data_IF_637076170319
#
_entry.id   IF_637076170319
#
_cell.length_a   1.000
_cell.length_b   1.000
_cell.length_c   1.000
_cell.angle_alpha   90.00
_cell.angle_beta   90.00
_cell.angle_gamma   90.00
#
_symmetry.space_group_name_H-M   'P 1'
#
loop_
_entity.id
_entity.type
_entity.pdbx_description
1 polymer ?
#
# COMPACT_ATOMS: atom_id res chain seq x y z
N UNK A 1 18.50 12.20 -33.69
CA UNK A 1 17.21 11.71 -32.90
C UNK A 1 16.63 10.94 -34.00
N UNK A 2 16.70 9.77 -34.01
CA UNK A 2 15.98 8.71 -35.04
C UNK A 2 14.53 8.32 -35.13
N UNK A 3 13.67 7.23 -35.83
CA UNK A 3 12.34 6.76 -35.61
C UNK A 3 12.40 6.07 -34.57
N UNK A 4 13.19 5.17 -33.56
CA UNK A 4 13.82 4.31 -32.82
C UNK A 4 13.86 4.92 -31.76
N UNK A 5 14.51 5.96 -31.32
CA UNK A 5 14.97 7.19 -30.00
C UNK A 5 13.39 7.84 -30.42
N UNK A 6 12.93 8.62 -30.86
CA UNK A 6 11.25 8.64 -30.99
C UNK A 6 10.07 7.98 -30.38
N UNK A 7 10.25 6.53 -30.77
CA UNK A 7 9.11 5.57 -30.52
C UNK A 7 9.33 5.03 -28.62
N UNK A 8 10.78 4.81 -28.63
CA UNK A 8 11.41 4.97 -27.00
C UNK A 8 11.19 6.12 -25.73
N UNK A 9 11.11 7.05 -26.46
CA UNK A 9 10.42 8.50 -25.58
C UNK A 9 9.00 7.95 -25.71
N UNK A 10 8.30 7.91 -26.83
CA UNK A 10 7.00 7.70 -26.41
C UNK A 10 6.49 6.68 -25.89
N UNK A 11 7.12 5.22 -25.70
CA UNK A 11 7.33 4.18 -25.09
C UNK A 11 7.24 4.90 -23.63
N UNK A 12 8.58 5.62 -23.10
CA UNK A 12 8.56 6.07 -21.60
C UNK A 12 7.93 6.80 -21.07
N UNK A 13 6.93 8.18 -21.88
CA UNK A 13 6.00 8.48 -21.44
C UNK A 13 4.84 8.08 -21.05
N UNK A 14 4.22 6.65 -22.44
CA UNK A 14 3.18 6.07 -21.94
C UNK A 14 3.21 5.10 -20.92
N UNK A 15 4.21 4.59 -20.43
CA UNK A 15 4.48 4.05 -18.92
C UNK A 15 4.61 4.91 -17.87
N UNK A 16 5.36 5.84 -17.78
CA UNK A 16 5.18 6.90 -17.04
C UNK A 16 3.83 7.45 -16.37
N UNK A 17 2.73 7.69 -17.38
CA UNK A 17 1.64 8.16 -16.65
C UNK A 17 0.79 6.78 -16.40
N UNK A 18 0.97 5.48 -17.15
CA UNK A 18 0.37 4.50 -16.40
C UNK A 18 0.55 4.43 -15.14
N UNK A 19 2.03 4.14 -15.15
CA UNK A 19 2.63 3.93 -13.45
C UNK A 19 1.42 5.15 -12.22
N UNK A 20 1.86 6.52 -13.06
CA UNK A 20 0.91 7.65 -12.08
C UNK A 20 -0.79 6.70 -11.99
N UNK A 21 -1.05 7.02 -13.13
CA UNK A 21 -2.51 6.28 -12.86
C UNK A 21 -2.73 4.93 -12.00
N UNK A 22 -1.90 3.83 -11.91
CA UNK A 22 -1.85 3.15 -11.16
C UNK A 22 -1.48 3.21 -9.94
N UNK A 23 -0.46 4.15 -9.29
CA UNK A 23 -0.35 4.73 -7.81
C UNK A 23 -1.34 5.62 -7.56
N UNK A 24 -2.14 6.57 -7.89
CA UNK A 24 -3.47 6.72 -8.02
C UNK A 24 -3.98 5.82 -7.29
N UNK A 25 -4.45 4.92 -8.00
CA UNK A 25 -5.70 3.98 -7.83
C UNK A 25 -5.51 3.01 -6.35
N UNK A 26 -4.12 2.59 -6.76
CA UNK A 26 -3.58 1.65 -6.28
C UNK A 26 -3.59 2.53 -4.22
N UNK A 27 -3.35 3.96 -4.14
CA UNK A 27 -3.54 4.50 -2.94
C UNK A 27 -4.87 4.83 -2.79
N UNK A 28 -5.76 4.54 -3.48
CA UNK A 28 -7.12 4.73 -2.70
C UNK A 28 -7.38 3.46 -2.76
N UNK A 29 -6.74 2.33 -3.01
CA UNK A 29 -7.35 1.38 -2.56
C UNK A 29 -7.28 0.87 -1.40
N UNK A 30 -5.51 1.34 -0.89
CA UNK A 30 -4.65 1.09 0.28
C UNK A 30 -5.78 1.67 1.33
N UNK A 31 -6.32 3.18 0.99
CA UNK A 31 -7.31 3.93 1.66
C UNK A 31 -8.70 3.19 2.58
N UNK A 32 -8.88 2.61 1.23
CA UNK A 32 -10.34 1.61 1.76
C UNK A 32 -10.41 0.69 2.09
N UNK A 33 -9.04 -0.10 2.69
CA UNK A 33 -8.47 -1.24 3.48
C UNK A 33 -8.67 -0.99 4.32
N UNK A 34 -7.40 0.42 4.70
CA UNK A 34 -7.59 0.96 6.29
C UNK A 34 -8.74 1.07 6.98
N UNK A 35 -9.47 1.72 6.45
CA UNK A 35 -11.19 2.67 6.62
C UNK A 35 -11.76 1.01 7.01
N UNK A 36 -12.00 0.22 6.29
CA UNK A 36 -12.41 -1.39 6.02
C UNK A 36 -11.53 -1.95 7.36
N UNK A 37 -10.78 -1.64 7.86
CA UNK A 37 -10.11 -2.23 9.03
C UNK A 37 -10.52 -1.26 10.30
N UNK A 38 -10.82 -0.32 10.77
CA UNK A 38 -11.40 0.66 11.35
C UNK A 38 -12.41 0.29 11.54
N UNK A 39 -13.69 -0.41 10.49
CA UNK A 39 -14.83 -0.72 10.23
C UNK A 39 -14.73 -1.85 10.44
N UNK A 40 -14.04 -2.90 11.47
CA UNK A 40 -13.80 -4.31 11.74
C UNK A 40 -13.79 -5.37 10.77
N UNK A 41 -13.60 -4.79 9.68
CA UNK A 41 -13.82 -5.77 8.42
C UNK A 41 -12.18 -6.49 8.44
N UNK A 42 -11.82 -7.73 8.30
CA UNK A 42 -11.19 -8.64 8.93
C UNK A 42 -10.14 -8.83 7.25
N UNK A 43 -8.49 -8.99 7.38
CA UNK A 43 -7.95 -9.16 6.29
C UNK A 43 -8.55 -10.33 5.18
N UNK A 44 -8.84 -11.37 5.32
CA UNK A 44 -9.59 -12.07 5.05
C UNK A 44 -11.03 -12.04 3.82
N UNK A 45 -11.65 -11.02 4.95
CA UNK A 45 -12.44 -10.79 3.86
C UNK A 45 -12.43 -9.72 2.73
N UNK A 46 -11.52 -8.68 3.34
CA UNK A 46 -10.65 -7.94 1.92
C UNK A 46 -10.04 -8.41 0.78
N UNK A 47 -9.45 -9.85 1.26
CA UNK A 47 -8.71 -10.21 0.34
C UNK A 47 -9.71 -10.96 -0.68
N UNK A 48 -10.98 -11.42 -0.56
CA UNK A 48 -11.79 -11.72 -1.36
C UNK A 48 -12.39 -10.86 -2.15
N UNK A 49 -12.64 -9.91 -1.87
CA UNK A 49 -13.01 -8.33 -2.55
C UNK A 49 -12.32 -7.90 -3.65
N UNK A 50 -10.56 -7.97 -3.00
CA UNK A 50 -9.92 -7.43 -4.03
C UNK A 50 -8.86 -8.30 -4.95
N UNK A 51 -9.05 -9.19 -4.39
CA UNK A 51 -8.26 -10.90 -5.52
C UNK A 51 -7.04 -10.57 -4.55
N UNK A 52 -6.32 -10.02 -3.39
CA UNK A 52 -4.94 -9.94 -3.34
C UNK A 52 -4.83 -11.05 -2.32
N UNK A 53 -3.84 -11.25 -1.56
CA UNK A 53 -3.61 -12.13 -0.52
C UNK A 53 -4.03 -11.62 0.85
N UNK A 54 -4.66 -12.43 2.07
CA UNK A 54 -4.65 -12.02 3.07
C UNK A 54 -3.09 -11.29 3.74
N UNK A 55 -2.00 -11.66 3.69
CA UNK A 55 -0.78 -11.36 4.34
C UNK A 55 -0.74 -10.19 3.54
N UNK A 56 -0.84 -9.81 2.00
CA UNK A 56 -0.72 -8.38 1.43
C UNK A 56 -1.73 -7.22 2.24
N UNK A 57 -2.70 -7.58 2.17
CA UNK A 57 -3.90 -6.69 3.30
C UNK A 57 -3.86 -6.72 4.47
N UNK A 58 -2.83 -7.67 5.15
CA UNK A 58 -2.84 -7.30 6.75
C UNK A 58 -1.90 -6.65 6.50
N UNK A 59 -0.81 -6.27 5.78
CA UNK A 59 0.07 -5.58 5.66
C UNK A 59 -0.20 -3.74 5.68
N UNK A 60 -1.10 -3.58 4.53
CA UNK A 60 -1.58 -2.36 4.23
C UNK A 60 -2.27 -1.98 5.83
N UNK A 61 -3.46 -2.96 6.15
CA UNK A 61 -4.60 -2.50 7.08
C UNK A 61 -3.90 -3.11 8.26
N UNK A 62 -2.56 -3.18 9.13
CA UNK A 62 -2.73 -3.60 10.39
C UNK A 62 -3.39 -3.75 10.97
N UNK A 63 -3.68 -4.62 12.27
CA UNK A 63 -4.54 -4.78 13.69
C UNK A 63 -4.15 -3.41 14.10
N UNK A 64 -5.56 -2.41 14.22
CA UNK A 64 -5.41 -1.37 15.46
C UNK A 64 -4.89 -1.18 17.05
N UNK A 65 -4.96 -2.46 17.53
CA UNK A 65 -4.65 -3.14 18.56
C UNK A 65 -3.29 -3.61 18.33
N UNK A 66 -2.93 -4.03 17.57
CA UNK A 66 -1.35 -4.51 17.52
C UNK A 66 -0.45 -3.26 17.24
N UNK A 67 -1.13 -2.49 16.16
CA UNK A 67 -0.37 -1.42 15.74
C UNK A 67 0.08 -0.48 17.37
N UNK A 68 -0.34 -0.20 18.09
CA UNK A 68 -1.15 0.64 19.32
C UNK A 68 0.36 -0.48 20.35
N UNK A 69 0.54 -1.44 20.63
CA UNK A 69 1.33 -2.33 21.08
C UNK A 69 2.35 -2.41 20.70
N UNK A 70 3.08 -2.27 19.24
CA UNK A 70 4.50 -2.23 18.60
C UNK A 70 5.10 -0.86 18.97
N UNK A 71 4.31 0.65 18.97
CA UNK A 71 4.78 1.66 18.56
C UNK A 71 5.22 2.09 20.31
N UNK A 72 4.39 1.37 21.24
CA UNK A 72 4.44 1.48 22.45
C UNK A 72 5.75 0.95 23.02
N UNK A 73 5.92 -0.29 22.71
CA UNK A 73 7.36 -1.26 22.48
C UNK A 73 8.55 -0.54 22.13
N UNK A 74 8.18 0.08 20.82
CA UNK A 74 9.66 0.78 20.23
C UNK A 74 9.57 2.20 20.90
N UNK A 75 8.36 2.64 21.54
CA UNK A 75 9.17 3.86 22.42
C UNK A 75 10.00 3.75 23.77
N UNK A 76 9.54 2.54 24.61
CA UNK A 76 10.43 2.07 25.58
C UNK A 76 11.50 1.65 25.31
N UNK A 77 11.42 1.16 24.19
CA UNK A 77 13.24 0.34 24.04
C UNK A 77 14.09 1.68 23.37
N UNK A 78 13.48 2.78 22.64
CA UNK A 78 14.36 4.09 22.99
C UNK A 78 14.48 4.79 24.08
N UNK A 79 13.72 5.03 24.96
CA UNK A 79 13.80 5.40 26.10
C UNK A 79 15.03 4.66 27.44
N UNK A 80 15.04 3.06 26.69
CA UNK A 80 16.26 2.64 27.87
C UNK A 80 17.18 2.82 27.01
N UNK A 81 17.74 3.31 25.84
CA UNK A 81 18.72 3.16 25.37
C UNK A 81 19.31 4.93 25.46
N UNK A 82 18.93 5.63 25.99
CA UNK A 82 20.09 6.90 26.68
C UNK A 82 20.20 6.59 27.98
#
# INVERSE_FOLDING_TARGET
MDTLDTEIQAAAKKRARAEDAFKRADEELRDLLVKGRAEGKGPSHMAKLTGFTREWVAKIAPDPKKAGYHAAVVRRMNESSD
#
